data_IF_541811172855
#
_entry.id   IF_541811172855
#
_cell.length_a   1.000
_cell.length_b   1.000
_cell.length_c   1.000
_cell.angle_alpha   90.00
_cell.angle_beta   90.00
_cell.angle_gamma   90.00
#
_symmetry.space_group_name_H-M   'P 1'
#
loop_
_entity.id
_entity.type
_entity.pdbx_description
1 polymer ?
#
# COMPACT_ATOMS: atom_id res chain seq x y z
N UNK A 1 -0.81 0.90 -12.86
CA UNK A 1 -0.61 1.07 -10.50
C UNK A 1 -2.58 1.08 -10.97
N UNK A 2 -3.02 0.72 -9.63
CA UNK A 2 -4.79 0.88 -9.19
C UNK A 2 -4.77 1.22 -7.77
N UNK A 3 -5.58 1.88 -7.20
CA UNK A 3 -5.44 1.95 -5.30
C UNK A 3 -6.53 1.90 -5.17
N UNK A 4 -7.01 0.25 -4.22
CA UNK A 4 -8.17 0.33 -3.70
C UNK A 4 -8.62 -0.14 -2.17
N UNK A 5 -9.40 0.66 -1.99
CA UNK A 5 -9.93 0.46 -0.63
C UNK A 5 -10.23 -0.76 -0.07
N UNK A 6 -9.21 -1.44 0.94
CA UNK A 6 -9.35 -2.91 1.60
C UNK A 6 -9.87 -2.60 2.91
N UNK A 7 -10.76 -2.30 3.35
CA UNK A 7 -11.50 -2.09 4.64
C UNK A 7 -10.89 -0.34 5.18
N UNK A 8 -10.99 -0.05 6.15
CA UNK A 8 -11.19 1.24 6.96
C UNK A 8 -9.55 1.84 6.72
N UNK A 9 -9.09 1.05 6.88
CA UNK A 9 -7.91 1.28 7.11
C UNK A 9 -6.23 1.29 6.64
N UNK A 10 -6.73 0.53 4.96
CA UNK A 10 -6.12 0.09 4.43
C UNK A 10 -6.06 0.53 2.98
N UNK A 11 -5.14 0.49 1.95
CA UNK A 11 -5.41 0.62 0.69
C UNK A 11 -4.45 -0.56 0.49
N UNK A 12 -5.03 -1.71 -0.94
CA UNK A 12 -4.70 -2.37 -1.83
C UNK A 12 -3.90 -1.55 -3.06
N UNK A 13 -2.69 -1.45 -3.23
CA UNK A 13 -1.98 -1.23 -4.60
C UNK A 13 -1.69 -2.52 -5.36
N UNK A 14 -2.19 -2.13 -6.91
CA UNK A 14 -2.59 -3.60 -7.64
C UNK A 14 -1.33 -2.87 -8.83
N UNK A 15 0.09 -3.40 -9.14
CA UNK A 15 0.84 -3.35 -9.76
C UNK A 15 0.31 -4.01 -11.12
N UNK A 16 1.53 -4.12 -12.23
CA UNK A 16 1.12 -4.23 -13.42
C UNK A 16 2.03 -6.04 -13.72
N UNK A 17 3.34 -6.07 -12.90
CA UNK A 17 3.97 -7.10 -13.06
C UNK A 17 4.67 -6.81 -11.46
N UNK A 18 5.46 -8.22 -11.32
CA UNK A 18 6.18 -8.55 -10.12
C UNK A 18 7.14 -7.54 -9.94
N UNK A 19 8.31 -7.00 -11.00
CA UNK A 19 8.72 -6.25 -10.64
C UNK A 19 8.45 -4.44 -9.56
N UNK A 20 7.46 -4.00 -10.77
CA UNK A 20 7.11 -2.90 -10.28
C UNK A 20 6.58 -3.30 -8.92
N UNK A 21 6.24 -4.51 -8.37
CA UNK A 21 5.90 -4.65 -7.57
C UNK A 21 6.99 -4.78 -6.00
N UNK A 22 7.84 -5.82 -6.65
CA UNK A 22 9.23 -5.86 -5.77
C UNK A 22 9.67 -3.99 -5.51
N UNK A 23 9.55 -3.22 -6.80
CA UNK A 23 10.24 -1.97 -6.42
C UNK A 23 9.45 -1.14 -5.73
N UNK A 24 8.16 -0.98 -5.38
CA UNK A 24 7.40 -0.24 -4.80
C UNK A 24 7.69 -1.09 -2.99
N UNK A 25 7.39 -1.98 -3.10
CA UNK A 25 7.88 -2.86 -1.62
C UNK A 25 8.54 -2.27 -0.78
N UNK A 26 9.93 -2.42 -2.26
CA UNK A 26 11.39 -1.70 -1.13
C UNK A 26 11.00 -0.27 -1.21
N UNK A 27 10.12 0.51 -1.72
CA UNK A 27 10.69 1.62 -1.31
C UNK A 27 9.97 2.18 -0.08
N UNK A 28 9.01 1.55 -0.18
CA UNK A 28 7.78 1.77 0.89
C UNK A 28 8.57 1.34 2.76
N UNK A 29 8.90 0.04 2.07
CA UNK A 29 10.09 -0.68 3.37
C UNK A 29 11.38 0.30 4.03
N UNK A 30 11.97 1.13 2.95
CA UNK A 30 12.65 2.25 3.26
C UNK A 30 12.40 3.43 3.86
N UNK A 31 11.26 3.97 3.38
CA UNK A 31 10.38 5.07 3.60
C UNK A 31 9.06 4.85 3.75
N UNK A 32 8.67 4.62 4.82
CA UNK A 32 7.03 4.33 4.83
C UNK A 32 6.52 5.54 5.44
N UNK A 33 5.32 5.56 4.91
CA UNK A 33 4.15 6.18 4.58
C UNK A 33 3.95 6.81 6.03
N UNK A 34 3.70 7.93 6.45
CA UNK A 34 2.91 8.21 7.94
C UNK A 34 1.84 7.44 8.37
N UNK A 35 2.21 6.61 10.01
CA UNK A 35 1.24 5.85 10.40
C UNK A 35 0.89 4.51 9.86
N UNK A 36 2.09 4.07 8.37
CA UNK A 36 1.96 2.52 8.26
C UNK A 36 2.38 1.55 9.22
N UNK A 37 1.38 0.77 9.65
CA UNK A 37 1.71 -0.18 10.58
C UNK A 37 1.42 -1.55 10.20
N UNK A 38 1.78 -1.98 8.69
CA UNK A 38 1.64 -3.22 8.15
C UNK A 38 1.94 -2.56 6.52
N UNK A 39 2.89 -3.59 5.78
CA UNK A 39 3.32 -3.88 4.41
C UNK A 39 3.29 -5.04 4.12
N UNK A 40 1.94 -5.58 3.34
CA UNK A 40 1.66 -7.27 3.01
C UNK A 40 1.82 -7.36 1.40
N UNK A 41 3.02 -7.51 0.53
CA UNK A 41 3.08 -7.92 -0.42
C UNK A 41 2.82 -9.22 -0.67
N UNK A 42 2.27 -9.19 -1.92
CA UNK A 42 1.59 -10.53 -2.93
C UNK A 42 2.40 -10.58 -3.87
N UNK A 43 1.96 -11.25 -4.92
CA UNK A 43 2.52 -11.49 -6.26
C UNK A 43 2.49 -9.92 -7.04
N UNK A 44 1.38 -9.30 -7.42
CA UNK A 44 1.45 -8.40 -7.89
C UNK A 44 0.70 -7.10 -7.43
N UNK A 45 0.85 -7.33 -5.84
CA UNK A 45 -0.18 -6.34 -5.17
C UNK A 45 1.06 -5.83 -3.46
N UNK A 46 0.37 -4.91 -2.95
CA UNK A 46 1.05 -4.66 -1.86
C UNK A 46 -0.30 -4.14 -0.93
N UNK A 47 -0.22 -4.70 0.30
CA UNK A 47 -1.58 -3.79 1.17
C UNK A 47 -0.61 -3.20 1.66
N UNK A 48 -1.27 -2.08 2.29
CA UNK A 48 -0.52 -0.82 2.89
C UNK A 48 -1.94 -0.37 4.31
N UNK A 49 -1.46 -1.16 5.39
CA UNK A 49 -2.37 -1.00 6.52
C UNK A 49 -1.55 0.10 7.46
N UNK A 50 -2.54 1.65 7.84
CA UNK A 50 -2.26 2.40 8.65
C UNK A 50 -3.28 2.34 9.91
N UNK A 51 -2.42 3.09 10.93
CA UNK A 51 -3.35 3.31 12.16
C UNK A 51 -4.99 3.98 12.14
N UNK A 52 -5.12 4.89 11.57
CA UNK A 52 -6.03 5.44 10.89
C UNK A 52 -6.66 5.89 9.57
N UNK A 53 -7.65 6.22 9.47
CA UNK A 53 -8.56 6.36 8.50
C UNK A 53 -7.92 7.46 7.46
N UNK A 54 -7.43 8.66 7.95
CA UNK A 54 -7.04 9.85 7.90
C UNK A 54 -5.68 9.77 7.03
N UNK A 55 -5.08 8.58 7.22
CA UNK A 55 -3.97 8.70 6.90
C UNK A 55 -3.85 8.13 5.67
N UNK A 56 -4.95 7.48 5.34
CA UNK A 56 -5.17 6.87 3.79
C UNK A 56 -5.32 8.11 2.90
N UNK A 57 -4.02 7.92 1.45
CA UNK A 57 -4.33 8.55 0.25
C UNK A 57 -5.61 9.41 0.19
N UNK A 58 -5.90 10.25 -0.26
CA UNK A 58 -7.23 11.09 -0.85
C UNK A 58 -7.59 10.28 -1.84
N UNK A 59 -7.04 9.91 -2.72
CA UNK A 59 -8.03 8.91 -3.70
C UNK A 59 -8.12 7.66 -3.19
N UNK A 60 -8.43 6.93 -2.55
CA UNK A 60 -9.22 5.92 -2.02
C UNK A 60 -9.91 6.19 -0.78
N UNK A 61 -9.62 7.61 0.21
CA UNK A 61 -10.67 7.80 1.17
C UNK A 61 -11.99 8.13 0.88
#
# INVERSE_FOLDING_TARGET
MRLLPAGRTAVLVELDDVGQRRRLHRTLSEHPAVGTVDLVPAQTTVLIDVESPDQLPAAVA
#
